data_IF_266677967839
#
_entry.id   IF_266677967839
#
_cell.length_a   1.000
_cell.length_b   1.000
_cell.length_c   1.000
_cell.angle_alpha   90.00
_cell.angle_beta   90.00
_cell.angle_gamma   90.00
#
_symmetry.space_group_name_H-M   'P 1'
#
loop_
_entity.id
_entity.type
_entity.pdbx_description
1 polymer ?
#
# COMPACT_ATOMS: atom_id res chain seq x y z
N UNK A 1 -21.11 5.80 15.39
CA UNK A 1 -21.38 5.57 14.77
C UNK A 1 -21.41 6.35 13.98
N UNK A 2 -21.68 6.54 13.49
CA UNK A 2 -21.55 6.84 13.19
C UNK A 2 -21.39 7.13 12.23
N UNK A 3 -21.49 7.72 11.98
CA UNK A 3 -21.49 8.07 11.32
C UNK A 3 -21.68 7.47 10.40
N UNK A 4 -21.98 7.82 9.86
CA UNK A 4 -21.93 7.82 9.02
C UNK A 4 -21.46 8.19 8.00
N UNK A 5 -21.81 8.60 7.56
CA UNK A 5 -21.75 8.25 6.65
C UNK A 5 -22.15 8.97 5.78
N UNK A 6 -21.84 9.01 6.32
CA UNK A 6 -21.88 9.14 5.17
C UNK A 6 -21.72 9.78 3.57
N UNK A 7 -20.75 10.13 3.66
CA UNK A 7 -20.25 10.42 1.96
C UNK A 7 -19.72 9.78 1.56
N UNK A 8 -20.51 10.10 -0.43
CA UNK A 8 -20.10 9.32 -0.92
C UNK A 8 -18.91 7.67 -1.43
N UNK A 9 -18.45 8.75 -1.09
CA UNK A 9 -17.13 7.78 -1.24
C UNK A 9 -16.19 7.14 0.15
N UNK A 10 -16.35 7.32 1.03
CA UNK A 10 -16.12 6.70 2.80
C UNK A 10 -16.58 5.46 2.36
N UNK A 11 -18.08 4.92 1.87
CA UNK A 11 -18.30 3.71 1.76
C UNK A 11 -17.42 2.55 0.83
N UNK A 12 -17.04 3.20 0.07
CA UNK A 12 -15.94 2.01 -1.05
C UNK A 12 -15.13 1.57 -0.69
N UNK A 13 -14.32 2.22 0.16
CA UNK A 13 -13.18 1.85 0.94
C UNK A 13 -13.10 1.84 2.00
N UNK A 14 -14.07 1.78 2.98
CA UNK A 14 -14.31 2.11 4.44
C UNK A 14 -13.59 0.43 5.56
N UNK A 15 -13.94 -0.21 4.97
CA UNK A 15 -13.30 -1.49 5.48
C UNK A 15 -11.61 -2.15 4.62
N UNK A 16 -11.29 -1.35 4.16
CA UNK A 16 -9.97 -1.62 3.90
C UNK A 16 -8.96 -0.81 4.90
N UNK A 17 -7.92 -1.41 4.89
CA UNK A 17 -7.14 -1.85 5.64
C UNK A 17 -5.47 -1.43 5.09
N UNK A 18 -4.74 -0.31 5.24
CA UNK A 18 -3.69 -0.11 4.52
C UNK A 18 -2.40 -0.07 5.61
N UNK A 19 -1.67 -0.72 5.29
CA UNK A 19 -0.32 -0.32 5.61
C UNK A 19 0.81 0.58 4.58
N UNK A 20 1.19 1.44 5.17
CA UNK A 20 2.33 2.59 4.41
C UNK A 20 3.32 2.86 4.62
N UNK A 21 4.49 2.44 4.07
CA UNK A 21 5.75 3.15 4.54
C UNK A 21 6.37 3.23 3.33
N UNK A 22 7.05 4.81 3.66
CA UNK A 22 8.07 5.44 2.55
C UNK A 22 8.63 6.27 4.06
N UNK A 23 9.92 6.34 3.17
CA UNK A 23 10.72 6.91 3.91
C UNK A 23 10.93 8.63 4.08
N UNK A 24 10.02 9.07 2.47
CA UNK A 24 9.76 10.85 2.72
C UNK A 24 8.44 10.87 3.73
N UNK A 25 8.64 11.86 4.34
CA UNK A 25 7.20 12.19 5.06
C UNK A 25 6.23 12.68 4.23
N UNK A 26 6.61 13.41 3.19
CA UNK A 26 5.67 14.28 2.43
C UNK A 26 4.77 13.22 1.68
N UNK A 27 5.77 11.98 1.27
CA UNK A 27 4.83 10.95 0.50
C UNK A 27 3.36 10.43 1.55
N UNK A 28 4.54 10.14 2.76
CA UNK A 28 3.06 9.44 4.01
C UNK A 28 2.18 10.46 4.27
N UNK A 29 2.56 11.79 4.27
CA UNK A 29 1.34 12.57 4.68
C UNK A 29 0.30 12.92 3.43
N UNK A 30 1.08 12.52 2.08
CA UNK A 30 0.28 13.60 1.21
C UNK A 30 -0.58 11.94 0.79
N UNK A 31 -0.41 10.64 0.74
CA UNK A 31 -0.61 9.51 0.32
C UNK A 31 -1.84 9.12 1.84
N UNK A 32 -1.19 8.93 2.45
CA UNK A 32 -2.05 8.89 4.25
C UNK A 32 -3.24 9.61 3.98
N UNK A 33 -3.17 10.97 3.67
CA UNK A 33 -4.81 11.48 3.80
C UNK A 33 -5.46 10.83 2.62
N UNK A 34 -4.77 11.33 1.48
CA UNK A 34 -5.30 10.44 0.78
C UNK A 34 -6.69 9.11 0.73
N UNK A 35 -5.86 8.44 0.95
CA UNK A 35 -6.26 7.14 1.50
C UNK A 35 -7.42 7.29 2.01
N UNK A 36 -6.95 7.95 3.41
CA UNK A 36 -8.07 8.03 4.70
C UNK A 36 -9.50 8.81 3.98
N UNK A 37 -9.10 9.77 3.12
CA UNK A 37 -10.16 10.81 2.42
C UNK A 37 -11.29 9.57 2.30
N UNK A 38 -10.50 8.70 1.40
CA UNK A 38 -11.46 7.89 0.25
C UNK A 38 -12.02 6.74 1.31
N UNK A 39 -11.68 6.63 2.43
CA UNK A 39 -12.59 5.60 3.56
C UNK A 39 -11.80 4.88 4.06
N UNK A 40 -10.48 4.38 3.76
CA UNK A 40 -9.57 3.38 3.85
C UNK A 40 -9.05 3.85 5.52
N UNK A 41 -8.65 2.75 6.60
CA UNK A 41 -8.06 3.14 7.72
C UNK A 41 -6.50 2.80 6.84
N UNK A 42 -5.57 3.72 7.68
CA UNK A 42 -4.28 3.74 7.71
C UNK A 42 -3.32 3.87 8.40
N UNK A 43 -2.34 2.91 8.67
CA UNK A 43 -1.25 2.48 9.67
C UNK A 43 -0.40 3.28 8.87
N UNK A 44 0.75 4.38 8.87
CA UNK A 44 1.62 5.03 7.93
C UNK A 44 3.17 5.04 8.79
N UNK A 45 3.91 5.02 7.95
CA UNK A 45 5.47 5.08 8.93
C UNK A 45 6.28 5.52 8.16
N UNK A 46 7.21 6.28 8.68
CA UNK A 46 8.52 6.28 7.62
C UNK A 46 9.74 5.67 8.14
N UNK A 47 10.05 4.67 8.83
CA UNK A 47 10.36 3.79 8.86
C UNK A 47 10.19 2.42 9.16
N UNK A 48 10.97 1.56 8.47
CA UNK A 48 10.40 0.31 7.94
C UNK A 48 10.82 -0.36 9.03
N UNK A 49 11.58 -0.27 10.04
CA UNK A 49 11.89 -0.92 11.21
C UNK A 49 10.51 -0.83 11.93
N UNK A 50 10.33 0.31 12.60
CA UNK A 50 9.00 0.27 12.96
C UNK A 50 8.04 -0.16 12.98
N UNK A 51 7.67 0.16 11.16
CA UNK A 51 6.64 -0.74 11.00
C UNK A 51 6.74 -1.97 11.27
N UNK A 52 7.42 -2.80 11.08
CA UNK A 52 7.90 -3.88 11.27
C UNK A 52 7.49 -4.39 12.43
N UNK A 53 8.02 -3.71 13.51
CA UNK A 53 8.40 -3.88 15.14
C UNK A 53 6.19 -3.58 15.34
N UNK A 54 5.91 -3.17 14.44
CA UNK A 54 4.50 -2.70 15.10
C UNK A 54 2.86 -3.50 13.89
N UNK A 55 3.88 -4.38 13.21
CA UNK A 55 2.97 -5.73 12.28
C UNK A 55 2.15 -6.15 13.12
N UNK A 56 0.83 -6.31 12.63
CA UNK A 56 0.25 -7.54 13.08
C UNK A 56 -0.05 -8.44 12.01
N UNK A 57 0.03 -9.47 12.22
CA UNK A 57 -0.65 -10.20 11.22
C UNK A 57 -2.12 -10.48 10.90
N UNK A 58 -2.88 -10.73 9.77
CA UNK A 58 -4.38 -10.55 9.18
C UNK A 58 -4.53 -9.43 9.42
N UNK A 59 -4.04 -8.30 9.48
CA UNK A 59 -4.47 -7.02 9.35
C UNK A 59 -4.94 -5.70 8.97
N UNK A 60 -3.84 -6.26 7.67
CA UNK A 60 -4.33 -5.71 6.92
C UNK A 60 -4.77 -5.49 5.42
N UNK A 61 -5.15 -5.24 4.74
CA UNK A 61 -6.06 -5.51 2.78
C UNK A 61 -4.52 -5.37 2.12
N UNK A 62 -4.12 -4.75 2.11
CA UNK A 62 -2.28 -3.83 1.54
C UNK A 62 -1.89 -3.81 1.91
N UNK A 63 -0.09 -4.05 1.47
CA UNK A 63 0.40 -3.11 2.15
C UNK A 63 1.68 -1.84 0.69
N UNK A 64 1.41 -0.96 0.96
CA UNK A 64 2.46 0.38 0.19
C UNK A 64 3.45 0.22 0.36
N UNK A 65 4.58 -0.54 -0.36
CA UNK A 65 5.70 0.11 0.64
C UNK A 65 6.78 0.70 -0.53
N UNK A 66 7.45 1.49 0.02
CA UNK A 66 8.34 2.24 -0.77
C UNK A 66 9.69 1.18 -1.35
N UNK A 67 10.26 0.99 -1.95
CA UNK A 67 11.48 0.19 -2.51
C UNK A 67 12.49 0.46 -1.80
N UNK A 68 13.05 1.31 -1.94
CA UNK A 68 14.37 1.98 -1.47
C UNK A 68 14.15 3.33 -0.33
N UNK A 69 14.64 2.63 0.69
CA UNK A 69 14.77 3.22 1.99
C UNK A 69 15.85 2.86 2.82
N UNK A 70 16.55 3.60 3.85
CA UNK A 70 17.63 3.72 4.48
C UNK A 70 17.36 2.27 5.80
N UNK A 71 18.43 1.35 6.10
CA UNK A 71 18.19 0.40 6.92
C UNK A 71 17.17 -0.85 6.19
N UNK A 72 16.29 -0.30 5.31
CA UNK A 72 15.68 -1.94 5.03
C UNK A 72 14.93 -1.45 3.63
N UNK A 73 15.19 -2.42 2.46
CA UNK A 73 14.48 -2.12 1.48
C UNK A 73 13.10 -2.59 2.29
N UNK A 74 11.87 -2.05 0.89
CA UNK A 74 10.88 -2.54 0.82
C UNK A 74 10.96 -3.98 0.52
N UNK A 75 11.24 -4.63 -0.10
CA UNK A 75 11.74 -5.95 -0.78
C UNK A 75 11.99 -6.70 0.58
N UNK A 76 13.12 -6.42 1.63
CA UNK A 76 13.45 -7.02 2.82
C UNK A 76 12.12 -6.86 3.87
N UNK A 77 11.62 -5.52 3.48
CA UNK A 77 9.84 -5.65 4.84
C UNK A 77 8.90 -6.52 4.12
N UNK A 78 8.62 -6.80 2.88
CA UNK A 78 7.73 -7.56 2.31
C UNK A 78 8.40 -8.99 2.96
N UNK A 79 9.42 -9.45 2.73
CA UNK A 79 9.45 -11.07 3.03
C UNK A 79 9.18 -11.17 4.40
N UNK A 80 9.80 -10.07 5.48
CA UNK A 80 9.90 -10.14 7.09
C UNK A 80 8.32 -10.56 7.07
N UNK A 81 7.42 -9.11 6.63
CA UNK A 81 6.45 -9.63 6.88
C UNK A 81 5.02 -10.71 6.34
N UNK A 82 6.09 -10.80 5.33
CA UNK A 82 5.41 -12.80 5.17
C UNK A 82 5.37 -13.48 5.66
N UNK A 83 6.67 -13.86 6.57
CA UNK A 83 6.64 -14.63 7.43
C UNK A 83 5.47 -14.86 8.27
N UNK A 84 5.36 -13.87 8.73
CA UNK A 84 4.45 -13.48 9.88
C UNK A 84 2.75 -13.02 9.42
N UNK A 85 2.80 -13.21 8.00
CA UNK A 85 1.46 -13.22 7.83
C UNK A 85 1.44 -13.53 6.12
N UNK A 86 1.48 -14.98 5.90
CA UNK A 86 1.61 -15.33 4.58
C UNK A 86 0.47 -14.77 3.47
N UNK A 87 -0.26 -13.97 3.74
CA UNK A 87 -1.40 -14.03 2.98
C UNK A 87 -1.63 -12.47 2.86
N UNK A 88 -0.50 -11.86 2.86
CA UNK A 88 -0.23 -10.21 2.95
C UNK A 88 0.08 -9.72 1.42
N UNK A 89 -0.79 -9.07 1.15
CA UNK A 89 -0.52 -8.39 -0.19
C UNK A 89 -0.13 -7.23 0.02
N UNK A 90 1.08 -7.36 -1.21
CA UNK A 90 1.79 -5.60 -1.20
C UNK A 90 1.64 -5.05 -2.54
N UNK A 91 1.91 -3.77 -2.94
CA UNK A 91 2.35 -2.97 -4.01
C UNK A 91 3.92 -2.25 -3.43
N UNK A 92 4.62 -2.01 -4.50
CA UNK A 92 5.80 -1.68 -4.24
C UNK A 92 6.25 -0.03 -4.67
N UNK A 93 6.69 0.83 -4.52
CA UNK A 93 6.50 2.22 -4.81
C UNK A 93 8.06 2.14 -5.11
N UNK A 94 8.27 2.74 -6.28
CA UNK A 94 9.71 3.40 -6.67
C UNK A 94 10.00 4.14 -7.50
N UNK A 95 10.89 5.13 -7.07
CA UNK A 95 11.01 6.42 -7.68
C UNK A 95 12.26 6.01 -8.95
N UNK A 96 12.40 4.51 -9.03
CA UNK A 96 13.63 4.13 -10.37
C UNK A 96 13.00 3.08 -10.57
N UNK A 97 13.46 2.70 -11.89
CA UNK A 97 13.17 1.13 -12.82
C UNK A 97 13.61 0.61 -11.96
N UNK A 98 13.14 -0.65 -11.75
CA UNK A 98 13.42 -2.03 -11.38
C UNK A 98 13.55 -2.90 -12.69
N UNK A 99 14.62 -3.43 -12.43
CA UNK A 99 14.89 -4.16 -13.86
C UNK A 99 14.09 -5.49 -13.90
N UNK A 100 13.52 -6.14 -14.24
CA UNK A 100 13.07 -7.77 -14.37
C UNK A 100 13.66 -8.30 -13.91
N UNK A 101 15.19 -8.86 -14.20
CA UNK A 101 16.09 -9.72 -13.40
C UNK A 101 16.18 -9.22 -12.04
N UNK A 102 16.28 -7.97 -11.67
CA UNK A 102 16.38 -7.87 -10.21
C UNK A 102 15.77 -7.82 -9.35
N UNK A 103 14.25 -7.73 -9.98
CA UNK A 103 13.37 -7.68 -8.98
C UNK A 103 13.10 -9.42 -8.81
N UNK A 104 13.03 -10.62 -10.01
CA UNK A 104 12.96 -11.83 -10.00
C UNK A 104 14.52 -12.19 -9.04
N UNK A 105 15.08 -12.44 -9.07
CA UNK A 105 16.16 -12.01 -7.86
C UNK A 105 16.21 -12.34 -6.44
N UNK A 106 14.79 -11.49 -6.16
CA UNK A 106 14.72 -11.11 -5.12
C UNK A 106 13.26 -11.58 -4.35
N UNK A 107 12.51 -12.00 -5.59
CA UNK A 107 10.84 -12.24 -5.44
C UNK A 107 10.78 -13.62 -6.65
N UNK A 108 11.63 -14.81 -6.16
CA UNK A 108 11.44 -15.97 -7.71
C UNK A 108 9.79 -16.30 -7.98
N UNK A 109 9.31 -15.89 -6.67
CA UNK A 109 7.88 -16.75 -6.68
C UNK A 109 6.92 -15.17 -6.80
N UNK A 110 7.70 -13.89 -6.59
CA UNK A 110 6.43 -12.59 -6.83
C UNK A 110 5.26 -12.94 -6.09
N UNK A 111 5.34 -13.69 -4.57
CA UNK A 111 3.97 -14.31 -3.98
C UNK A 111 3.40 -13.17 -3.41
N UNK A 112 2.43 -12.50 -3.36
CA UNK A 112 2.06 -11.38 -2.62
C UNK A 112 2.34 -10.28 -2.86
N UNK A 113 2.73 -10.20 -4.17
CA UNK A 113 2.91 -9.10 -4.71
C UNK A 113 2.29 -8.72 -5.86
N UNK A 114 1.61 -7.32 -5.67
CA UNK A 114 0.65 -7.05 -7.09
C UNK A 114 0.89 -6.36 -7.86
N UNK A 115 2.23 -5.26 -7.83
CA UNK A 115 2.74 -4.64 -8.71
C UNK A 115 3.93 -4.12 -8.30
N UNK A 116 4.84 -3.39 -9.32
CA UNK A 116 5.45 -2.51 -8.92
C UNK A 116 4.83 -0.87 -9.31
N UNK A 117 4.77 0.22 -8.43
CA UNK A 117 4.36 1.27 -8.71
C UNK A 117 5.66 2.19 -9.03
N UNK A 118 5.61 3.21 -10.42
CA UNK A 118 6.52 3.87 -10.87
C UNK A 118 6.25 5.56 -9.98
N UNK A 119 7.79 6.11 -9.14
CA UNK A 119 6.96 7.91 -8.97
C UNK A 119 7.16 8.22 -9.85
N UNK A 120 6.69 9.68 -9.70
CA UNK A 120 5.74 10.10 -9.21
C UNK A 120 4.17 9.64 -9.68
N UNK A 121 3.39 9.34 -8.64
CA UNK A 121 1.87 8.81 -9.10
C UNK A 121 1.02 10.10 -8.02
N UNK A 122 -0.23 10.22 -9.16
CA UNK A 122 -0.85 11.07 -8.06
C UNK A 122 -1.91 10.06 -6.95
N UNK A 123 -2.36 10.55 -5.93
CA UNK A 123 -3.22 9.92 -5.23
C UNK A 123 -4.42 9.27 -5.76
N UNK A 124 -5.28 10.00 -7.29
CA UNK A 124 -6.46 9.25 -7.67
C UNK A 124 -5.59 8.14 -8.69
N UNK A 125 -4.74 8.45 -9.21
CA UNK A 125 -3.87 7.29 -9.77
C UNK A 125 -3.18 5.70 -9.19
N UNK A 126 -2.89 6.57 -7.74
CA UNK A 126 -2.80 5.27 -6.95
C UNK A 126 -4.15 4.49 -6.32
N UNK A 127 -5.45 5.39 -5.92
CA UNK A 127 -6.76 4.71 -5.80
C UNK A 127 -6.83 3.64 -7.15
N UNK A 128 -7.05 3.88 -7.92
CA UNK A 128 -7.40 3.50 -9.12
C UNK A 128 -6.63 2.22 -9.13
N UNK A 129 -4.88 2.21 -9.19
CA UNK A 129 -4.41 0.93 -8.94
C UNK A 129 -4.71 -0.02 -7.90
N UNK A 130 -5.10 0.58 -6.17
CA UNK A 130 -5.60 -0.32 -5.68
C UNK A 130 -6.77 -0.75 -5.48
N UNK A 131 -7.66 -0.36 -6.48
CA UNK A 131 -9.15 -0.96 -6.59
C UNK A 131 -8.39 -1.65 -7.59
N UNK A 132 -7.89 -1.72 -8.64
CA UNK A 132 -7.82 -2.36 -9.52
C UNK A 132 -6.76 -4.57 -9.18
N UNK A 133 -6.23 -3.87 -7.88
CA UNK A 133 -5.54 -5.25 -7.20
C UNK A 133 -6.64 -5.69 -6.45
N UNK A 134 -7.18 -4.91 -5.85
CA UNK A 134 -8.39 -5.70 -4.41
C UNK A 134 -9.59 -5.69 -5.29
N UNK A 135 -9.77 -5.73 -6.76
CA UNK A 135 -11.05 -6.27 -7.59
C UNK A 135 -12.47 -5.19 -7.18
N UNK A 136 -12.16 -4.18 -6.46
CA UNK A 136 -13.08 -2.73 -6.08
C UNK A 136 -14.19 -2.86 -7.46
N UNK A 137 -15.61 -3.00 -7.92
CA UNK A 137 -15.77 -2.23 -9.01
C UNK A 137 -15.51 -1.38 -9.38
N UNK A 138 -15.84 -1.08 -10.83
CA UNK A 138 -15.61 -0.12 -12.01
C UNK A 138 -16.69 1.38 -11.20
N UNK A 139 -17.77 0.89 -11.12
CA UNK A 139 -18.64 1.94 -10.80
C UNK A 139 -18.18 2.51 -9.43
N UNK A 140 -17.47 1.42 -8.00
CA UNK A 140 -16.80 2.39 -7.33
C UNK A 140 -16.09 3.16 -7.48
N UNK A 141 -15.18 2.79 -8.74
CA UNK A 141 -13.75 3.69 -8.50
C UNK A 141 -14.33 5.08 -9.59
N UNK A 142 -15.35 4.99 -10.69
CA UNK A 142 -15.60 5.92 -10.97
C UNK A 142 -16.35 6.88 -9.98
N UNK A 143 -17.17 6.68 -8.75
CA UNK A 143 -17.42 7.42 -7.91
C UNK A 143 -16.37 8.41 -7.42
N UNK A 144 -14.74 7.93 -7.14
CA UNK A 144 -13.96 8.54 -6.86
C UNK A 144 -13.38 10.20 -7.89
N UNK A 145 -13.88 10.17 -9.03
CA UNK A 145 -13.72 11.31 -9.83
C UNK A 145 -14.23 12.40 -9.85
#
# INVERSE_FOLDING_TARGET
MKASSSSGNEGKYKKLRILLVDDEPDVVEVFGRGLKFAGMRVDAYTSPQEALQCFKPNTYDLAILDIRMPEMTGFQLHREMKKRDPSITTCFLSAFEIQADEFKSVFPSMDGVKAIIKKPISINELLNEIASFLKIPVAARAAQD
#
